data_IF_133166968954
#
_entry.id   IF_133166968954
#
_cell.length_a   1.000
_cell.length_b   1.000
_cell.length_c   1.000
_cell.angle_alpha   90.00
_cell.angle_beta   90.00
_cell.angle_gamma   90.00
#
_symmetry.space_group_name_H-M   'P 1'
#
loop_
_entity.id
_entity.type
_entity.pdbx_description
1 polymer ?
#
# COMPACT_ATOMS: atom_id res chain seq x y z
N UNK A 1 11.93 -8.99 -27.20
CA UNK A 1 10.68 -8.73 -27.29
C UNK A 1 10.28 -8.33 -25.77
N UNK A 2 9.48 -7.17 -25.39
CA UNK A 2 9.23 -7.06 -24.20
C UNK A 2 7.87 -7.44 -23.20
N UNK A 3 8.40 -8.39 -22.84
CA UNK A 3 7.52 -9.28 -21.67
C UNK A 3 6.63 -8.10 -20.78
N UNK A 4 5.20 -8.10 -21.42
CA UNK A 4 4.36 -7.23 -20.20
C UNK A 4 4.66 -8.39 -18.86
N UNK A 5 4.95 -7.08 -18.07
CA UNK A 5 4.86 -7.86 -16.54
C UNK A 5 3.18 -8.50 -15.58
N UNK A 6 3.09 -9.81 -15.44
CA UNK A 6 2.33 -10.10 -14.83
C UNK A 6 1.36 -9.81 -13.33
N UNK A 7 0.52 -9.72 -12.57
CA UNK A 7 -0.17 -9.01 -12.25
C UNK A 7 0.64 -9.72 -10.76
N UNK A 8 0.96 -11.19 -10.93
CA UNK A 8 1.11 -12.15 -9.98
C UNK A 8 3.17 -11.62 -9.94
N UNK A 9 3.74 -11.18 -10.65
CA UNK A 9 4.61 -10.84 -10.58
C UNK A 9 4.50 -9.59 -9.57
N UNK A 10 3.99 -8.77 -9.70
CA UNK A 10 3.95 -7.37 -9.10
C UNK A 10 3.56 -7.49 -7.52
N UNK A 11 2.68 -8.67 -7.58
CA UNK A 11 2.20 -9.13 -6.20
C UNK A 11 3.91 -9.52 -5.55
N UNK A 12 4.25 -10.69 -6.16
CA UNK A 12 5.67 -10.75 -5.48
C UNK A 12 6.65 -9.85 -4.90
N UNK A 13 6.44 -9.14 -5.97
CA UNK A 13 7.63 -7.82 -5.10
C UNK A 13 7.50 -7.44 -3.96
N UNK A 14 6.05 -7.42 -3.61
CA UNK A 14 5.49 -6.84 -1.84
C UNK A 14 5.98 -8.14 -0.96
N UNK A 15 5.81 -9.08 -1.67
CA UNK A 15 5.11 -10.31 -0.57
C UNK A 15 4.10 -10.04 -0.69
N UNK A 16 2.94 -9.78 -1.55
CA UNK A 16 1.49 -10.05 -0.74
C UNK A 16 0.86 -11.31 -2.44
N UNK A 17 -0.34 -10.99 -2.29
CA UNK A 17 -1.05 -11.50 -3.04
C UNK A 17 -1.86 -10.78 -4.42
N UNK A 18 -2.00 -11.49 -5.46
CA UNK A 18 -3.07 -10.47 -6.14
C UNK A 18 -4.63 -10.76 -5.39
N UNK A 19 -5.48 -9.34 -4.95
CA UNK A 19 -6.60 -9.24 -5.48
C UNK A 19 -7.82 -8.94 -5.90
N UNK A 20 -7.40 -8.65 -6.88
CA UNK A 20 -8.12 -8.67 -8.35
C UNK A 20 -7.27 -8.20 -9.29
N UNK A 21 -7.99 -8.80 -10.62
CA UNK A 21 -7.44 -8.41 -12.40
C UNK A 21 -8.50 -7.37 -12.81
N UNK A 22 -9.78 -7.83 -12.13
CA UNK A 22 -11.35 -7.03 -12.54
C UNK A 22 -10.65 -5.55 -13.00
N UNK A 23 -10.83 -4.50 -14.16
CA UNK A 23 -10.90 -3.15 -14.20
C UNK A 23 -8.99 -2.96 -13.74
N UNK A 24 -8.70 -3.32 -12.96
CA UNK A 24 -6.98 -2.97 -12.63
C UNK A 24 -6.55 -4.35 -11.88
N UNK A 25 -5.63 -4.18 -11.99
CA UNK A 25 -4.67 -5.48 -11.38
C UNK A 25 -4.22 -4.77 -9.90
N UNK A 26 -5.04 -5.50 -8.87
CA UNK A 26 -4.55 -4.83 -7.60
C UNK A 26 -3.75 -5.72 -6.69
N UNK A 27 -2.67 -5.54 -6.14
CA UNK A 27 -2.00 -6.69 -5.28
C UNK A 27 -1.95 -6.20 -3.89
N UNK A 28 -1.58 -6.61 -2.92
CA UNK A 28 -2.07 -6.81 -1.50
C UNK A 28 -0.81 -7.27 -0.61
N UNK A 29 0.04 -6.93 0.53
CA UNK A 29 0.35 -7.55 1.30
C UNK A 29 -0.36 -6.62 2.72
N UNK A 30 -0.33 -7.86 3.93
CA UNK A 30 -1.12 -7.56 5.23
C UNK A 30 -0.25 -7.26 5.47
N UNK A 31 -0.30 -6.60 6.44
CA UNK A 31 0.99 -5.32 7.86
C UNK A 31 0.10 -5.84 8.91
N UNK A 32 1.39 -6.33 9.78
CA UNK A 32 1.01 -7.03 10.99
C UNK A 32 1.16 -5.90 12.16
N UNK A 33 -0.49 -5.78 12.42
CA UNK A 33 -0.31 -4.60 13.34
C UNK A 33 -1.20 -5.04 14.34
N UNK A 34 -1.27 -5.52 15.56
CA UNK A 34 -2.36 -5.44 16.48
C UNK A 34 -3.09 -4.81 16.83
N UNK A 35 -4.00 -4.32 16.02
CA UNK A 35 -5.31 -3.58 16.04
C UNK A 35 -6.78 -4.48 16.34
N UNK A 36 -7.16 -3.32 16.87
CA UNK A 36 -8.54 -3.86 17.17
C UNK A 36 -9.56 -2.96 16.73
N UNK A 37 -11.18 -2.82 16.39
CA UNK A 37 -11.94 -2.53 16.37
C UNK A 37 -13.08 -3.06 16.96
N UNK A 38 -14.03 -1.45 17.78
CA UNK A 38 -14.85 -2.01 18.67
C UNK A 38 -14.42 -3.10 19.54
N UNK A 39 -13.32 -3.03 20.49
CA UNK A 39 -12.43 -3.91 21.05
C UNK A 39 -12.15 -5.62 20.54
N UNK A 40 -12.73 -5.88 19.40
CA UNK A 40 -12.39 -6.95 18.74
C UNK A 40 -10.75 -7.33 17.67
N UNK A 41 -10.26 -8.10 18.37
CA UNK A 41 -8.94 -7.70 17.23
C UNK A 41 -9.29 -7.89 15.97
N UNK A 42 -8.92 -7.52 14.82
CA UNK A 42 -8.83 -8.13 13.40
C UNK A 42 -7.66 -8.27 12.97
N UNK A 43 -7.53 -9.02 11.76
CA UNK A 43 -6.77 -9.67 10.78
C UNK A 43 -6.98 -9.36 9.77
N UNK A 44 -8.23 -8.53 8.84
CA UNK A 44 -8.95 -8.12 7.96
C UNK A 44 -8.27 -7.63 7.11
N UNK A 45 -7.77 -8.18 5.58
CA UNK A 45 -7.37 -7.39 4.55
C UNK A 45 -7.74 -5.65 4.36
N UNK A 46 -9.00 -5.17 4.78
CA UNK A 46 -9.85 -4.46 4.56
C UNK A 46 -9.33 -3.58 5.66
N UNK A 47 -8.66 -3.72 6.88
CA UNK A 47 -7.97 -2.99 7.61
C UNK A 47 -6.68 -2.97 7.98
N UNK A 48 -6.24 -3.74 7.14
CA UNK A 48 -4.45 -4.12 7.70
C UNK A 48 -4.01 -3.92 6.35
N UNK A 49 -4.22 -3.33 4.64
CA UNK A 49 -3.62 -3.30 3.62
C UNK A 49 -2.78 -2.85 3.57
N UNK A 50 -1.52 -2.99 3.03
CA UNK A 50 -0.74 -2.56 2.08
C UNK A 50 -0.91 -2.80 0.40
N UNK A 51 -1.49 -1.89 0.26
CA UNK A 51 -2.08 -2.33 -1.36
C UNK A 51 -1.58 -1.46 -2.75
N UNK A 52 -1.13 -1.85 -3.73
CA UNK A 52 -0.69 -1.44 -4.57
C UNK A 52 -1.95 -1.58 -6.01
N UNK A 53 -1.89 -0.37 -6.66
CA UNK A 53 -3.28 -0.73 -7.55
C UNK A 53 -2.65 -0.05 -9.24
N UNK A 54 -2.61 -0.86 -10.17
CA UNK A 54 -1.86 -0.70 -11.24
C UNK A 54 -3.18 -0.99 -13.10
N UNK A 55 -2.97 0.33 -13.09
CA UNK A 55 -4.05 0.44 -14.57
C UNK A 55 -3.51 0.64 -15.97
N UNK A 56 -4.15 -0.25 -17.00
CA UNK A 56 -3.52 0.31 -18.17
C UNK A 56 -3.00 1.02 -19.00
N UNK A 57 -3.57 2.24 -18.84
CA UNK A 57 -3.15 3.78 -18.91
C UNK A 57 -1.90 4.09 -18.28
N UNK A 58 -1.19 3.37 -17.08
CA UNK A 58 -0.07 3.63 -16.23
C UNK A 58 -0.50 4.42 -14.83
N UNK A 59 -1.56 4.81 -14.72
CA UNK A 59 -2.01 5.11 -13.87
C UNK A 59 -1.46 4.11 -12.60
N UNK A 60 -0.87 4.62 -11.43
CA UNK A 60 -0.94 3.39 -10.43
C UNK A 60 -1.19 4.19 -8.53
N UNK A 61 -1.85 3.49 -7.98
CA UNK A 61 -2.60 4.06 -6.91
C UNK A 61 -2.18 3.09 -5.55
N UNK A 62 -1.92 3.82 -4.53
CA UNK A 62 -0.97 3.03 -3.25
C UNK A 62 -1.58 3.37 -1.86
N UNK A 63 -2.12 2.46 -1.19
CA UNK A 63 -2.67 2.63 0.56
C UNK A 63 -2.30 1.82 0.91
N UNK A 64 -1.78 2.43 2.39
CA UNK A 64 -1.55 1.50 3.12
C UNK A 64 -2.45 1.74 4.39
N UNK A 65 -2.40 0.87 5.54
CA UNK A 65 -2.80 1.42 6.69
C UNK A 65 -1.42 1.65 7.40
N UNK A 66 -1.55 2.48 8.34
CA UNK A 66 -0.17 3.54 8.62
C UNK A 66 -0.66 3.37 10.40
N UNK A 67 0.40 3.75 11.43
CA UNK A 67 0.25 3.87 12.65
C UNK A 67 0.90 5.75 12.47
N UNK A 68 0.41 6.16 13.79
CA UNK A 68 0.36 7.68 13.77
C UNK A 68 2.17 8.10 13.24
N UNK A 69 2.77 7.50 14.50
CA UNK A 69 4.48 7.14 14.73
C UNK A 69 5.28 7.01 13.10
N UNK A 70 4.19 6.22 12.32
CA UNK A 70 4.61 5.90 10.70
C UNK A 70 4.72 6.76 9.88
N UNK A 71 3.38 7.87 10.07
CA UNK A 71 3.07 8.75 9.21
C UNK A 71 4.45 9.79 8.60
N UNK A 72 5.32 10.55 9.41
CA UNK A 72 6.01 11.28 8.67
C UNK A 72 7.51 10.52 8.53
N UNK A 73 8.00 9.33 8.55
CA UNK A 73 8.54 8.36 8.36
C UNK A 73 8.26 7.85 6.77
N UNK A 74 7.05 7.39 6.43
CA UNK A 74 6.61 7.11 5.38
C UNK A 74 6.32 8.24 4.25
N UNK A 75 5.65 9.16 4.58
CA UNK A 75 5.73 10.21 3.78
C UNK A 75 6.49 10.80 2.84
N UNK A 76 8.11 10.87 4.24
CA UNK A 76 9.19 11.35 3.83
C UNK A 76 9.58 10.44 2.94
N UNK A 77 9.58 9.01 3.33
CA UNK A 77 10.33 8.16 2.24
C UNK A 77 9.88 8.11 0.86
N UNK A 78 8.33 7.90 -0.03
CA UNK A 78 7.71 8.22 -0.62
C UNK A 78 7.68 9.24 -1.59
N UNK A 79 8.30 10.60 -1.43
CA UNK A 79 8.03 11.58 -1.38
C UNK A 79 9.68 11.54 -1.80
N UNK A 80 10.83 11.46 -1.36
CA UNK A 80 12.59 11.15 -1.75
C UNK A 80 12.20 10.07 -3.23
N UNK A 81 11.15 9.42 -3.82
CA UNK A 81 11.46 8.44 -4.38
C UNK A 81 10.58 8.99 -5.68
N UNK A 82 9.73 10.36 -5.26
CA UNK A 82 9.26 11.14 -6.39
C UNK A 82 7.79 10.64 -6.42
N UNK A 83 7.43 9.82 -5.21
CA UNK A 83 6.00 9.59 -5.43
C UNK A 83 4.99 10.49 -4.98
N UNK A 84 3.90 10.66 -5.62
CA UNK A 84 3.21 11.60 -4.73
C UNK A 84 1.98 11.41 -3.60
N UNK A 85 2.18 11.86 -2.35
CA UNK A 85 1.06 11.51 -1.34
C UNK A 85 -0.25 12.54 -1.55
N UNK A 86 -0.98 11.86 -1.66
CA UNK A 86 -2.37 12.93 -1.87
C UNK A 86 -3.44 12.53 -0.77
N UNK A 87 -3.28 11.84 0.00
CA UNK A 87 -4.54 11.96 1.34
C UNK A 87 -3.72 10.99 2.60
N UNK A 88 -4.70 11.42 3.64
CA UNK A 88 -4.31 10.85 4.78
C UNK A 88 -5.49 11.17 5.75
N UNK A 89 -6.56 9.96 5.98
CA UNK A 89 -7.80 9.80 6.64
C UNK A 89 -7.60 8.70 7.47
N UNK A 90 -8.89 8.32 8.45
CA UNK A 90 -9.28 7.06 9.15
C UNK A 90 -9.97 6.32 8.23
N UNK A 91 -10.37 5.17 8.31
CA UNK A 91 -11.68 4.18 7.92
C UNK A 91 -12.34 4.04 9.18
N UNK A 92 -11.47 3.54 10.51
CA UNK A 92 -12.42 2.85 11.32
C UNK A 92 -12.97 3.86 12.43
N UNK A 93 -13.78 3.33 13.35
CA UNK A 93 -13.84 4.31 14.67
C UNK A 93 -13.93 3.08 15.72
N UNK A 94 -13.62 3.96 16.68
CA UNK A 94 -12.65 3.13 18.24
C UNK A 94 -11.96 1.72 17.88
N UNK A 95 -11.30 2.29 16.91
CA UNK A 95 -9.69 1.38 16.63
C UNK A 95 -9.02 1.68 17.78
N UNK A 96 -8.22 0.82 18.55
CA UNK A 96 -6.95 0.76 19.09
C UNK A 96 -5.69 -0.41 18.51
N UNK A 97 -4.57 0.03 18.57
CA UNK A 97 -3.96 1.47 18.53
C UNK A 97 -4.51 2.14 17.58
N UNK A 98 -4.70 3.54 17.41
CA UNK A 98 -5.22 4.46 16.16
C UNK A 98 -4.17 4.08 14.95
N UNK A 99 -5.20 3.09 14.28
CA UNK A 99 -5.10 2.97 12.84
C UNK A 99 -5.15 4.52 11.76
N UNK A 100 -4.51 5.00 11.02
CA UNK A 100 -5.04 5.79 10.13
C UNK A 100 -4.45 5.34 8.59
N UNK A 101 -4.92 6.03 7.56
CA UNK A 101 -4.67 5.27 6.29
C UNK A 101 -4.03 6.53 5.40
N UNK A 102 -3.14 6.63 4.08
CA UNK A 102 -2.32 7.18 3.18
C UNK A 102 -2.15 6.41 1.94
N UNK A 103 -2.98 7.73 1.20
CA UNK A 103 -2.24 7.08 -0.34
C UNK A 103 -1.60 8.22 -0.85
N UNK A 104 -1.36 7.29 -2.10
CA UNK A 104 -0.11 7.69 -3.13
C UNK A 104 -0.84 7.28 -4.49
N UNK A 105 0.11 8.43 -5.36
CA UNK A 105 -0.04 8.31 -6.96
C UNK A 105 0.91 8.59 -7.71
N UNK A 106 1.27 7.86 -8.90
CA UNK A 106 2.06 8.05 -9.54
C UNK A 106 1.59 7.39 -11.47
N UNK A 107 2.09 8.34 -12.07
CA UNK A 107 2.38 7.71 -13.61
C UNK A 107 3.23 7.65 -13.96
N UNK A 108 3.70 5.97 -14.33
CA UNK A 108 4.55 5.71 -15.16
C UNK A 108 4.52 3.81 -15.07
N UNK A 109 5.82 2.89 -14.97
CA UNK A 109 5.77 1.95 -15.26
C UNK A 109 5.69 1.22 -14.01
N UNK A 110 4.68 -0.10 -13.97
CA UNK A 110 3.88 -0.58 -13.20
C UNK A 110 5.22 -1.49 -12.02
N UNK A 111 6.25 -1.89 -12.63
CA UNK A 111 6.96 -2.54 -11.73
C UNK A 111 8.12 -1.28 -10.84
N UNK A 112 8.46 -0.15 -11.34
CA UNK A 112 9.25 0.54 -10.88
C UNK A 112 8.13 1.42 -9.83
N UNK A 113 6.82 1.74 -9.72
CA UNK A 113 5.51 1.94 -8.81
C UNK A 113 5.76 0.91 -7.44
N UNK A 114 6.11 -0.61 -7.49
CA UNK A 114 5.45 -1.31 -6.92
C UNK A 114 6.74 -1.66 -6.19
N UNK A 115 8.38 -1.33 -6.84
CA UNK A 115 9.80 -1.67 -5.88
C UNK A 115 9.55 0.09 -5.24
N UNK A 116 9.70 1.34 -5.82
CA UNK A 116 9.73 2.29 -4.76
C UNK A 116 8.77 2.46 -4.23
N UNK A 117 7.33 2.13 -4.04
CA UNK A 117 6.33 2.18 -2.81
C UNK A 117 6.81 0.76 -1.69
N UNK A 118 7.48 -0.16 -1.91
CA UNK A 118 7.73 -0.98 -1.19
C UNK A 118 9.11 -1.00 -0.75
N UNK A 119 10.22 -0.53 -1.29
CA UNK A 119 11.34 0.39 -0.66
C UNK A 119 10.74 1.57 0.10
N UNK A 120 9.79 2.62 -0.16
CA UNK A 120 9.73 3.62 1.31
C UNK A 120 9.23 3.03 2.11
N UNK A 121 8.34 1.56 2.07
CA UNK A 121 7.46 1.16 3.19
C UNK A 121 8.43 0.66 4.03
N UNK A 122 9.99 -0.34 3.65
CA UNK A 122 10.82 -0.67 4.26
C UNK A 122 11.34 0.11 4.92
N UNK A 123 12.18 1.57 4.13
CA UNK A 123 13.06 2.43 4.97
C UNK A 123 12.23 3.28 6.09
N UNK A 124 10.61 3.17 6.14
CA UNK A 124 10.06 3.68 7.22
C UNK A 124 9.53 2.56 8.19
N UNK A 125 10.02 1.09 7.97
CA UNK A 125 9.98 0.53 8.75
C UNK A 125 8.24 -0.30 9.47
N UNK A 126 7.78 -0.43 7.92
CA UNK A 126 6.70 -0.84 7.77
C UNK A 126 6.39 -1.89 8.19
N UNK A 127 7.25 -3.30 7.49
CA UNK A 127 7.62 -4.45 7.58
C UNK A 127 8.87 -5.24 8.19
#
# INVERSE_FOLDING_TARGET
>A
MNRRVTCQELANIIGGAVVTTQGACVVQRNRNINATILGRQTRSPLALPFALSFERNGLNLGETVILQKEINPMLTALRKRGLIVTAMHNHWLFDEPRIMYMHWEWVGNAVDFAELSFEAALEAGLF
#
